data_IF_964248689305
#
_entry.id   IF_964248689305
#
_cell.length_a   1.000
_cell.length_b   1.000
_cell.length_c   1.000
_cell.angle_alpha   90.00
_cell.angle_beta   90.00
_cell.angle_gamma   90.00
#
_symmetry.space_group_name_H-M   'P 1'
#
loop_
_entity.id
_entity.type
_entity.pdbx_description
1 polymer ?
#
# COMPACT_ATOMS: atom_id res chain seq x y z
N UNK A 1 -18.83 12.05 -0.33
CA UNK A 1 -19.64 10.65 -0.07
C UNK A 1 -20.21 10.43 0.70
N UNK A 2 -19.52 10.17 2.11
CA UNK A 2 -19.92 9.45 3.53
C UNK A 2 -20.77 10.24 4.31
N UNK A 3 -21.27 11.00 3.66
CA UNK A 3 -22.69 11.79 4.62
C UNK A 3 -23.84 11.20 4.54
N UNK A 4 -23.37 9.78 3.28
CA UNK A 4 -25.06 9.20 3.86
C UNK A 4 -25.06 7.93 4.38
N UNK A 5 -23.93 7.93 5.00
CA UNK A 5 -23.47 6.48 5.79
C UNK A 5 -23.97 6.94 7.27
N UNK A 6 -23.35 8.20 7.53
CA UNK A 6 -23.74 8.70 8.66
C UNK A 6 -25.34 9.17 9.07
N UNK A 7 -25.73 9.59 8.62
CA UNK A 7 -27.49 10.22 8.35
C UNK A 7 -28.29 8.35 8.65
N UNK A 8 -27.96 7.30 7.93
CA UNK A 8 -28.28 6.26 8.19
C UNK A 8 -28.01 5.35 9.77
N UNK A 9 -26.63 5.34 10.14
CA UNK A 9 -25.86 5.01 11.32
C UNK A 9 -26.69 5.97 12.56
N UNK A 10 -26.65 7.42 12.13
CA UNK A 10 -27.56 8.09 13.01
C UNK A 10 -28.93 7.91 13.41
N UNK A 11 -29.74 6.90 12.72
CA UNK A 11 -30.71 6.46 13.04
C UNK A 11 -30.98 5.14 14.26
N UNK A 12 -29.34 4.45 14.52
CA UNK A 12 -29.27 3.42 15.17
C UNK A 12 -29.30 3.87 16.94
N UNK A 13 -30.04 3.10 17.85
CA UNK A 13 -29.73 3.90 19.15
C UNK A 13 -28.01 3.38 19.83
N UNK A 14 -27.36 4.44 20.57
CA UNK A 14 -26.20 4.52 21.29
C UNK A 14 -25.24 5.23 19.89
N UNK A 15 -25.28 5.00 18.90
CA UNK A 15 -24.55 5.74 17.74
C UNK A 15 -23.73 6.88 18.08
N UNK A 16 -25.02 7.76 18.25
CA UNK A 16 -24.29 9.18 18.19
C UNK A 16 -23.80 9.20 20.00
N UNK A 17 -23.78 8.67 20.92
CA UNK A 17 -22.88 8.61 21.91
C UNK A 17 -21.74 7.98 21.71
N UNK A 18 -21.73 6.81 21.09
CA UNK A 18 -20.70 6.23 20.67
C UNK A 18 -19.90 7.06 19.98
N UNK A 19 -20.36 7.75 18.60
CA UNK A 19 -19.67 8.66 17.75
C UNK A 19 -19.07 9.81 18.44
N UNK A 20 -19.66 10.45 19.30
CA UNK A 20 -19.22 11.66 19.95
C UNK A 20 -17.93 11.29 21.45
N UNK A 21 -18.05 10.11 21.88
CA UNK A 21 -17.33 9.42 22.76
C UNK A 21 -15.58 9.68 21.61
N UNK A 22 -15.71 8.67 21.06
CA UNK A 22 -14.67 8.69 19.91
C UNK A 22 -14.16 10.22 18.91
N UNK A 23 -14.97 10.93 18.95
CA UNK A 23 -14.66 12.32 18.57
C UNK A 23 -13.86 12.70 19.81
N UNK A 24 -14.31 12.83 20.48
CA UNK A 24 -13.30 13.62 22.03
C UNK A 24 -12.58 13.24 22.68
N UNK A 25 -12.38 11.39 22.48
CA UNK A 25 -10.78 10.83 22.51
C UNK A 25 -10.10 11.78 21.59
N UNK A 26 -10.04 11.37 20.02
CA UNK A 26 -9.31 11.98 19.24
C UNK A 26 -9.12 13.65 19.46
N UNK A 27 -10.11 14.19 19.77
CA UNK A 27 -9.72 15.52 20.41
C UNK A 27 -8.84 15.65 21.41
N UNK A 28 -8.94 15.05 22.09
CA UNK A 28 -8.19 15.11 23.58
C UNK A 28 -6.43 14.79 23.12
N UNK A 29 -6.27 13.53 22.02
CA UNK A 29 -5.26 13.15 21.67
C UNK A 29 -4.87 14.62 20.94
N UNK A 30 -5.21 14.94 19.98
CA UNK A 30 -4.48 15.81 19.23
C UNK A 30 -4.31 17.40 20.01
N UNK A 31 -5.54 17.80 20.79
CA UNK A 31 -5.16 18.90 21.85
C UNK A 31 -3.83 18.23 22.71
N UNK A 32 -3.56 17.20 23.67
CA UNK A 32 -2.18 16.76 23.87
C UNK A 32 -0.91 16.46 23.62
N UNK A 33 -1.08 16.51 21.51
CA UNK A 33 -0.09 16.54 20.87
C UNK A 33 0.92 17.56 20.19
N UNK A 34 0.22 18.80 20.43
CA UNK A 34 -0.37 20.02 20.18
C UNK A 34 1.27 20.32 20.83
N UNK A 35 1.98 21.00 19.99
CA UNK A 35 3.46 21.35 20.58
C UNK A 35 4.75 20.52 21.25
N UNK A 36 4.42 19.14 20.79
CA UNK A 36 5.05 17.86 20.90
C UNK A 36 6.02 18.01 19.53
N UNK A 37 7.39 17.99 19.41
CA UNK A 37 8.53 17.38 18.46
C UNK A 37 7.62 15.71 18.07
N UNK A 38 7.69 15.78 16.81
CA UNK A 38 7.50 14.57 15.91
C UNK A 38 8.90 13.87 16.43
N UNK A 39 8.93 12.29 16.83
CA UNK A 39 9.95 11.59 16.61
C UNK A 39 10.49 11.66 15.14
N UNK A 40 11.74 11.93 14.87
CA UNK A 40 12.92 11.52 13.92
C UNK A 40 13.19 10.64 13.38
N UNK A 41 12.49 9.83 13.00
CA UNK A 41 13.63 8.39 12.46
C UNK A 41 14.47 8.54 11.93
N UNK A 42 15.77 7.37 12.41
CA UNK A 42 16.90 7.40 11.46
C UNK A 42 16.65 7.09 10.45
N UNK A 43 15.46 6.33 9.56
CA UNK A 43 15.02 6.69 8.07
C UNK A 43 13.89 6.52 7.82
N UNK A 44 13.57 6.44 6.60
CA UNK A 44 12.10 5.86 6.18
C UNK A 44 12.18 5.05 5.37
N UNK A 45 11.10 3.92 5.94
CA UNK A 45 10.31 2.79 4.96
C UNK A 45 8.75 3.42 3.85
N UNK A 46 8.81 3.49 2.49
CA UNK A 46 7.76 4.06 1.81
C UNK A 46 7.30 2.72 1.19
N UNK A 47 6.20 3.03 1.30
CA UNK A 47 5.10 2.12 0.45
C UNK A 47 4.84 2.53 -0.70
N UNK A 48 4.95 2.07 -1.91
CA UNK A 48 4.59 2.67 -3.04
C UNK A 48 3.01 2.39 -3.28
N UNK A 49 2.18 3.38 -4.23
CA UNK A 49 1.04 4.01 -4.17
C UNK A 49 0.52 4.43 -5.21
N UNK A 50 -0.30 3.52 -6.05
CA UNK A 50 -0.60 4.25 -7.07
C UNK A 50 -2.20 4.36 -6.91
N UNK A 51 -2.32 5.69 -6.13
CA UNK A 51 -3.97 6.38 -5.58
C UNK A 51 -5.06 6.68 -6.72
N UNK A 52 -4.25 6.50 -7.92
CA UNK A 52 -5.28 7.00 -8.64
C UNK A 52 -5.93 6.01 -9.64
N UNK A 53 -5.08 4.72 -9.57
CA UNK A 53 -5.99 3.43 -9.77
C UNK A 53 -6.82 2.87 -8.58
N UNK A 54 -6.24 2.89 -7.27
CA UNK A 54 -6.75 2.89 -6.26
C UNK A 54 -7.81 3.21 -6.34
N UNK A 55 -8.27 4.77 -6.36
CA UNK A 55 -9.32 5.14 -6.53
C UNK A 55 -10.24 5.14 -7.42
N UNK A 56 -10.17 4.40 -8.60
CA UNK A 56 -10.76 3.86 -9.85
C UNK A 56 -11.29 2.58 -9.34
N UNK A 57 -10.58 1.52 -8.76
CA UNK A 57 -10.61 0.53 -8.50
C UNK A 57 -11.84 0.76 -7.21
N UNK A 58 -11.88 1.36 -6.42
CA UNK A 58 -12.88 1.47 -5.15
C UNK A 58 -14.22 2.17 -5.46
N UNK A 59 -13.89 2.74 -6.42
CA UNK A 59 -15.50 3.03 -7.26
C UNK A 59 -16.12 2.14 -8.01
N UNK A 60 -15.11 1.22 -8.62
CA UNK A 60 -16.22 0.74 -9.88
C UNK A 60 -16.18 -1.05 -8.59
N UNK A 61 -15.31 -1.43 -7.79
CA UNK A 61 -15.27 -3.10 -7.32
C UNK A 61 -15.71 -3.10 -5.62
N UNK A 62 -15.61 -1.45 -5.15
CA UNK A 62 -15.85 -1.78 -3.85
C UNK A 62 -17.66 -1.24 -3.23
N UNK A 63 -17.84 -0.10 -4.22
CA UNK A 63 -19.42 0.26 -4.28
C UNK A 63 -20.32 -0.93 -4.01
N UNK A 64 -19.91 -1.84 -4.80
CA UNK A 64 -21.22 -3.25 -4.81
C UNK A 64 -20.63 -4.70 -3.89
N UNK A 65 -19.46 -4.41 -3.84
CA UNK A 65 -18.84 -6.06 -3.47
C UNK A 65 -17.52 -5.74 -2.23
N UNK A 66 -18.30 -6.31 -0.93
CA UNK A 66 -17.18 -6.53 -0.08
C UNK A 66 -16.27 -7.36 0.20
N UNK A 67 -15.44 -7.70 -1.11
CA UNK A 67 -14.34 -8.34 -1.50
C UNK A 67 -13.10 -7.61 -1.25
N UNK A 68 -12.25 -7.66 -0.17
CA UNK A 68 -11.32 -6.95 0.77
C UNK A 68 -10.17 -7.91 0.40
N UNK A 69 -10.34 -9.12 -0.71
CA UNK A 69 -8.82 -10.16 -0.72
C UNK A 69 -7.95 -9.31 -1.38
N UNK A 70 -8.57 -8.66 -2.54
CA UNK A 70 -6.94 -8.06 -3.08
C UNK A 70 -6.69 -6.99 -1.95
N UNK A 71 -6.80 -6.43 -0.68
CA UNK A 71 -6.47 -5.42 -0.35
C UNK A 71 -5.49 -6.25 1.43
N UNK A 72 -5.87 -7.73 1.26
CA UNK A 72 -5.35 -8.15 2.78
C UNK A 72 -4.01 -8.11 2.97
N UNK A 73 -3.29 -7.91 1.59
CA UNK A 73 -1.80 -8.36 1.53
C UNK A 73 -1.21 -6.53 2.41
N UNK A 74 -1.84 -5.59 1.78
CA UNK A 74 -1.80 -4.23 1.91
C UNK A 74 -1.44 -3.71 3.33
N UNK A 75 -3.14 -4.52 3.91
CA UNK A 75 -3.26 -4.28 5.71
C UNK A 75 -2.05 -4.98 6.26
N UNK A 76 -2.09 -5.97 5.70
CA UNK A 76 -0.93 -7.02 6.34
C UNK A 76 0.10 -6.24 6.40
N UNK A 77 0.96 -5.28 5.34
CA UNK A 77 2.00 -4.73 5.42
C UNK A 77 1.70 -3.26 6.18
N UNK A 78 0.35 -2.52 6.25
CA UNK A 78 0.68 -1.73 7.36
C UNK A 78 0.25 -2.20 8.82
N UNK A 79 0.41 -3.53 9.01
CA UNK A 79 -0.12 -4.19 10.24
C UNK A 79 1.17 -4.29 10.75
N UNK A 80 1.83 -5.13 9.99
CA UNK A 80 3.52 -5.54 10.65
C UNK A 80 3.79 -4.16 10.65
N UNK A 81 4.17 -3.11 10.07
CA UNK A 81 5.03 -1.67 9.96
C UNK A 81 4.31 -0.56 11.31
N UNK A 82 3.25 -1.45 11.88
CA UNK A 82 2.88 -0.52 12.60
C UNK A 82 3.68 -0.68 14.23
N UNK A 83 3.84 0.33 14.97
CA UNK A 83 5.02 0.38 15.90
C UNK A 83 6.14 -0.09 15.87
N UNK A 84 6.86 -0.09 14.48
CA UNK A 84 8.16 -0.05 14.07
C UNK A 84 8.91 1.29 14.29
N UNK A 85 10.22 1.33 15.26
CA UNK A 85 11.36 2.60 15.04
C UNK A 85 11.33 3.45 13.88
N UNK A 86 10.55 3.16 12.76
CA UNK A 86 11.08 4.18 11.22
C UNK A 86 9.68 4.48 11.13
N UNK A 87 10.20 6.01 9.96
CA UNK A 87 8.76 6.56 9.39
C UNK A 87 8.46 5.57 8.19
N UNK A 88 7.19 5.75 8.31
CA UNK A 88 6.16 4.90 7.20
C UNK A 88 5.68 6.10 6.23
N UNK A 89 5.92 6.36 4.78
CA UNK A 89 5.81 7.33 4.12
C UNK A 89 5.00 6.23 3.03
N UNK A 90 4.12 6.94 1.98
CA UNK A 90 3.56 6.85 0.73
C UNK A 90 3.96 7.41 -0.17
N UNK A 91 4.58 6.72 -1.02
CA UNK A 91 5.25 7.26 -2.35
C UNK A 91 4.30 6.83 -3.42
N UNK A 92 4.18 7.45 -4.76
CA UNK A 92 3.38 7.61 -5.97
C UNK A 92 4.52 7.16 -6.87
N UNK A 93 3.97 6.46 -7.83
CA UNK A 93 4.73 6.20 -9.17
C UNK A 93 5.56 7.73 -9.52
N UNK A 94 4.98 8.46 -9.46
CA UNK A 94 5.62 9.72 -9.83
C UNK A 94 7.11 10.56 -9.54
N UNK A 95 6.81 9.62 -7.95
CA UNK A 95 8.29 10.49 -7.02
C UNK A 95 9.21 9.60 -7.77
N UNK A 96 8.73 8.00 -7.94
CA UNK A 96 9.51 7.50 -8.22
C UNK A 96 10.12 7.64 -9.57
N UNK A 97 9.34 8.19 -10.49
CA UNK A 97 9.98 8.93 -12.08
C UNK A 97 10.48 10.28 -11.67
N UNK A 98 10.05 10.75 -10.87
CA UNK A 98 11.11 12.17 -10.48
C UNK A 98 12.14 11.99 -9.52
N UNK A 99 12.52 10.70 -9.29
CA UNK A 99 13.65 10.24 -8.48
C UNK A 99 12.95 9.84 -6.94
N UNK A 100 13.72 9.11 -6.23
CA UNK A 100 13.54 8.75 -4.95
C UNK A 100 13.76 9.39 -4.15
N UNK A 101 13.40 10.16 -2.76
CA UNK A 101 13.98 11.15 -2.06
C UNK A 101 15.24 10.05 -1.01
N UNK A 102 15.85 10.87 -0.77
CA UNK A 102 17.26 10.42 0.16
C UNK A 102 16.61 9.96 0.89
N UNK A 103 16.23 10.06 1.83
CA UNK A 103 15.90 9.46 3.15
C UNK A 103 15.53 8.50 3.12
N UNK A 104 14.97 7.88 1.96
CA UNK A 104 14.15 6.21 1.59
C UNK A 104 14.99 5.81 1.33
N UNK A 105 14.68 4.58 2.45
CA UNK A 105 15.78 3.28 2.34
C UNK A 105 15.56 2.13 1.81
N UNK A 106 14.32 2.08 1.77
CA UNK A 106 13.23 0.50 1.45
C UNK A 106 12.48 0.95 1.46
N UNK A 107 11.32 0.78 0.02
CA UNK A 107 10.77 0.88 -0.85
C UNK A 107 9.56 -0.77 -0.88
N UNK A 108 8.36 -1.02 -0.19
CA UNK A 108 7.59 -2.34 -0.39
C UNK A 108 6.53 -1.64 -1.41
N UNK A 109 6.62 -2.47 -2.53
CA UNK A 109 5.60 -2.60 -3.30
C UNK A 109 4.85 -4.18 -3.08
N UNK A 110 3.41 -3.77 -2.96
CA UNK A 110 2.69 -4.79 -2.14
C UNK A 110 1.38 -4.92 -2.66
N UNK A 111 0.41 -6.19 -3.02
CA UNK A 111 -1.06 -6.52 -3.60
C UNK A 111 -0.25 -7.82 -4.92
N UNK A 112 -1.38 -7.68 -5.50
CA UNK A 112 -1.73 -8.83 -6.08
C UNK A 112 -1.94 -7.69 -7.78
N UNK A 113 -1.35 -9.06 -8.45
CA UNK A 113 -0.82 -8.62 -10.27
C UNK A 113 -1.84 -7.54 -10.67
N UNK A 114 -2.27 -6.99 -11.72
CA UNK A 114 -2.92 -5.81 -11.83
C UNK A 114 -3.87 -5.08 -11.38
N UNK A 115 -3.74 -4.87 -10.01
CA UNK A 115 -4.25 -3.84 -9.21
C UNK A 115 -3.67 -2.90 -8.99
N UNK A 116 -4.62 -1.68 -8.65
CA UNK A 116 -4.61 -0.59 -8.47
C UNK A 116 -3.29 -0.36 -6.67
N UNK A 117 -2.74 -1.62 -5.98
CA UNK A 117 -2.09 -1.73 -5.01
C UNK A 117 -1.00 -2.17 -5.28
N UNK A 118 -0.30 -2.85 -6.54
CA UNK A 118 0.62 -3.42 -6.68
C UNK A 118 1.32 -2.32 -8.32
N UNK A 119 0.25 -1.40 -8.44
CA UNK A 119 0.66 -0.70 -9.11
C UNK A 119 0.59 -0.52 -10.59
N UNK A 120 -0.03 -1.98 -11.48
CA UNK A 120 -0.51 -2.34 -12.58
C UNK A 120 0.60 -1.68 -13.65
N UNK A 121 -0.02 -0.73 -14.70
CA UNK A 121 0.12 -0.36 -15.75
C UNK A 121 1.69 0.42 -15.76
N UNK A 122 1.70 0.62 -14.42
CA UNK A 122 3.14 1.85 -14.05
C UNK A 122 4.21 0.48 -14.25
N UNK A 123 4.19 -0.54 -14.14
CA UNK A 123 5.11 -1.33 -14.17
C UNK A 123 6.15 -1.92 -15.78
N UNK A 124 5.08 -1.19 -16.54
CA UNK A 124 6.26 -1.33 -18.14
C UNK A 124 6.62 0.49 -18.76
N UNK A 125 6.41 0.94 -17.58
CA UNK A 125 6.94 2.33 -17.65
C UNK A 125 8.96 1.88 -17.26
N UNK A 126 9.81 2.43 -18.62
CA UNK A 126 11.53 1.72 -18.13
C UNK A 126 11.79 2.83 -17.05
N UNK A 127 11.17 4.25 -16.88
CA UNK A 127 11.73 4.96 -16.07
C UNK A 127 11.59 4.79 -14.59
N UNK A 128 10.43 4.14 -14.51
CA UNK A 128 10.22 3.44 -13.43
C UNK A 128 10.75 2.33 -12.86
N UNK A 129 11.14 1.64 -13.99
CA UNK A 129 12.19 0.53 -13.66
C UNK A 129 13.54 0.80 -13.37
N UNK A 130 14.03 1.91 -14.19
CA UNK A 130 14.90 2.18 -14.14
C UNK A 130 15.13 2.87 -12.82
N UNK A 131 15.04 3.71 -12.71
CA UNK A 131 14.95 4.14 -11.08
C UNK A 131 14.89 3.37 -9.63
N UNK A 132 14.32 2.61 -9.64
CA UNK A 132 13.86 1.18 -8.75
C UNK A 132 15.38 0.60 -8.81
N UNK A 133 15.71 -0.01 -10.14
CA UNK A 133 17.36 -0.19 -10.34
C UNK A 133 18.35 0.58 -9.64
N UNK A 134 18.58 1.68 -9.84
CA UNK A 134 19.50 2.58 -9.54
C UNK A 134 19.18 2.90 -7.93
N UNK A 135 18.23 2.79 -7.17
CA UNK A 135 18.14 2.75 -5.46
C UNK A 135 18.67 1.66 -5.15
N UNK A 136 18.03 0.62 -5.91
CA UNK A 136 19.15 -0.61 -4.92
C UNK A 136 20.76 -0.70 -5.45
N UNK A 137 20.52 -0.34 -6.73
CA UNK A 137 22.42 -0.25 -7.06
C UNK A 137 22.73 0.59 -6.11
N UNK A 138 21.91 1.67 -5.28
CA UNK A 138 23.14 2.52 -4.43
C UNK A 138 22.89 2.21 -3.17
N UNK A 139 22.15 0.83 -2.60
CA UNK A 139 21.92 0.37 -1.69
C UNK A 139 20.22 0.27 -0.47
N UNK A 140 19.48 0.92 -1.53
CA UNK A 140 18.09 1.01 -1.19
C UNK A 140 17.75 -0.33 -1.09
N UNK A 141 16.59 -0.81 -0.30
CA UNK A 141 16.16 -1.96 -0.08
C UNK A 141 14.77 -2.07 -1.06
N UNK A 142 14.38 -3.23 -1.70
CA UNK A 142 13.25 -3.08 -2.29
C UNK A 142 12.48 -4.70 -2.01
N UNK A 143 11.41 -4.44 -1.48
CA UNK A 143 10.44 -5.51 -1.04
C UNK A 143 9.18 -5.57 -1.91
N UNK A 144 9.22 -6.89 -2.34
CA UNK A 144 8.17 -6.99 -2.93
C UNK A 144 7.20 -8.25 -2.06
N UNK A 145 5.57 -8.24 -1.79
CA UNK A 145 4.33 -8.74 -0.84
C UNK A 145 3.23 -9.15 -2.25
N UNK A 146 3.16 -10.49 -2.46
CA UNK A 146 2.41 -10.89 -3.32
C UNK A 146 2.52 -11.17 -4.58
N UNK A 147 2.13 -10.72 -5.92
CA UNK A 147 2.72 -10.62 -7.25
C UNK A 147 3.36 -9.11 -7.56
N UNK A 148 4.27 -8.85 -6.91
CA UNK A 148 4.86 -7.24 -6.85
C UNK A 148 5.20 -6.90 -8.29
N UNK A 149 5.25 -5.95 -8.44
CA UNK A 149 5.77 -5.53 -10.08
C UNK A 149 4.93 -6.11 -10.85
N UNK A 150 4.11 -7.30 -10.87
CA UNK A 150 3.76 -7.50 -11.87
C UNK A 150 2.71 -6.85 -12.83
N UNK A 151 2.40 -6.56 -13.82
CA UNK A 151 1.26 -5.83 -14.50
C UNK A 151 0.30 -6.19 -15.43
N UNK A 152 0.74 -7.84 -15.58
CA UNK A 152 -0.57 -8.24 -16.15
C UNK A 152 -0.95 -9.14 -14.87
N UNK A 153 -2.41 -9.84 -15.55
CA UNK A 153 -3.71 -10.67 -14.80
C UNK A 153 -2.79 -12.18 -14.88
N UNK A 154 -2.81 -12.28 -13.59
CA UNK A 154 -1.93 -13.94 -13.29
C UNK A 154 -0.64 -13.23 -13.33
N UNK A 155 0.00 -12.47 -13.36
CA UNK A 155 1.26 -12.12 -13.06
C UNK A 155 2.21 -13.20 -13.53
N UNK A 156 2.37 -12.90 -14.91
CA UNK A 156 3.08 -13.95 -15.54
C UNK A 156 4.55 -13.71 -15.17
N UNK A 157 5.16 -12.68 -15.17
CA UNK A 157 6.45 -11.77 -14.98
C UNK A 157 6.26 -11.21 -14.00
N UNK A 158 7.16 -10.99 -12.97
CA UNK A 158 7.80 -10.00 -12.48
C UNK A 158 8.66 -9.07 -13.14
N UNK A 159 8.38 -7.94 -13.37
CA UNK A 159 9.00 -7.15 -14.02
C UNK A 159 10.44 -6.82 -12.59
N UNK A 160 11.47 -6.40 -12.97
CA UNK A 160 12.72 -5.94 -11.91
C UNK A 160 12.80 -7.38 -10.86
N UNK A 161 12.63 -8.90 -12.21
CA UNK A 161 12.73 -9.78 -11.48
C UNK A 161 14.15 -10.07 -10.98
N UNK A 162 15.15 -9.15 -11.64
CA UNK A 162 16.44 -9.09 -11.38
C UNK A 162 17.03 -8.72 -10.00
N UNK A 163 16.19 -7.56 -9.52
CA UNK A 163 16.27 -7.04 -8.01
C UNK A 163 15.42 -7.95 -7.58
N UNK A 164 14.87 -8.55 -7.50
CA UNK A 164 13.82 -9.49 -6.64
C UNK A 164 14.29 -10.73 -6.14
N UNK A 165 15.29 -11.00 -7.11
CA UNK A 165 16.08 -12.55 -7.76
C UNK A 165 14.65 -13.61 -7.62
N UNK A 166 13.82 -13.10 -8.39
CA UNK A 166 12.65 -14.32 -8.40
C UNK A 166 11.45 -13.79 -9.62
N UNK A 167 11.55 -14.99 -9.95
CA UNK A 167 9.97 -14.72 -10.87
C UNK A 167 8.91 -15.59 -10.63
N UNK A 168 7.74 -15.01 -11.00
CA UNK A 168 6.83 -15.91 -10.98
C UNK A 168 6.85 -16.86 -12.02
N UNK A 169 6.39 -18.00 -11.70
CA UNK A 169 6.40 -19.36 -12.27
C UNK A 169 5.29 -19.52 -13.19
N UNK A 170 5.47 -19.63 -14.34
CA UNK A 170 4.51 -19.09 -15.57
C UNK A 170 3.56 -20.83 -15.85
N UNK A 171 3.63 -21.93 -14.91
CA UNK A 171 2.94 -23.01 -15.40
C UNK A 171 2.51 -23.03 -13.86
N UNK A 172 1.18 -23.95 -13.92
CA UNK A 172 0.50 -24.31 -12.99
C UNK A 172 1.25 -24.59 -11.77
N UNK A 173 1.00 -24.17 -10.78
CA UNK A 173 1.89 -24.61 -9.37
C UNK A 173 0.96 -25.56 -8.91
N UNK A 174 1.53 -26.65 -9.19
CA UNK A 174 0.74 -27.95 -8.45
C UNK A 174 0.04 -28.05 -6.95
N UNK A 175 1.53 -27.19 -6.22
CA UNK A 175 1.12 -27.05 -4.67
C UNK A 175 0.01 -26.58 -4.53
N UNK A 176 -0.10 -25.15 -5.59
CA UNK A 176 -1.29 -24.50 -4.54
C UNK A 176 -3.24 -24.86 -4.48
N UNK A 177 -2.52 -25.60 -5.41
CA UNK A 177 -4.33 -26.63 -5.76
C UNK A 177 -4.18 -27.55 -4.58
N UNK A 178 -3.11 -28.31 -4.04
CA UNK A 178 -3.10 -29.58 -3.26
C UNK A 178 -3.80 -29.19 -1.76
N UNK A 179 -3.69 -27.86 -1.17
CA UNK A 179 -3.64 -27.23 0.01
C UNK A 179 -4.71 -26.63 0.41
N UNK A 180 -5.93 -25.86 -0.69
CA UNK A 180 -6.62 -25.09 -0.18
C UNK A 180 -7.93 -25.78 -0.28
#
# INVERSE_FOLDING_TARGET
>A
GYGGYLKLASNWPGFIEEFQYVVTQFREIHENMQGTASYVAPFKVAILNCWGSQRRWMSNQVHHAIWHRETYSAEGVLECLSGMPFEVEFISFDDVRNGIPEEIKVIINVGDAYTAFSGAENWIDEKVLTNIRRFVDQGGGFIGVGEPTAYQYQGRYFQLSDVLGVVREMCFSLSTDKYN
#
